data_IF_915818623334
#
_entry.id   IF_915818623334
#
_cell.length_a   1.000
_cell.length_b   1.000
_cell.length_c   1.000
_cell.angle_alpha   90.00
_cell.angle_beta   90.00
_cell.angle_gamma   90.00
#
_symmetry.space_group_name_H-M   'P 1'
#
loop_
_entity.id
_entity.type
_entity.pdbx_description
1 polymer ?
#
# COMPACT_ATOMS: atom_id res chain seq x y z
N UNK A 1 9.02 -3.47 -13.59
CA UNK A 1 8.75 -2.66 -12.74
C UNK A 1 7.23 -2.38 -12.80
N UNK A 2 6.58 -2.49 -12.20
CA UNK A 2 4.98 -1.94 -12.34
C UNK A 2 4.77 -0.90 -10.97
N UNK A 3 4.21 0.28 -11.85
CA UNK A 3 3.66 0.86 -10.41
C UNK A 3 2.10 0.89 -10.58
N UNK A 4 1.72 0.72 -9.05
CA UNK A 4 0.39 0.25 -8.65
C UNK A 4 -0.40 1.66 -7.80
N UNK A 5 -1.79 1.85 -7.87
CA UNK A 5 -2.44 2.29 -6.77
C UNK A 5 -3.64 1.79 -5.97
N UNK A 6 -3.56 1.93 -4.62
CA UNK A 6 -4.55 1.40 -4.08
C UNK A 6 -5.37 2.26 -3.06
N UNK A 7 -6.72 1.83 -3.44
CA UNK A 7 -7.28 2.68 -2.54
C UNK A 7 -7.61 1.84 -1.13
N UNK A 8 -7.20 2.71 0.28
CA UNK A 8 -6.84 1.86 1.43
C UNK A 8 -8.11 2.81 2.22
N UNK A 9 -8.94 1.66 3.05
CA UNK A 9 -9.78 1.86 3.67
C UNK A 9 -9.45 2.36 5.62
N UNK A 10 -9.54 2.95 6.27
CA UNK A 10 -9.71 3.12 7.26
C UNK A 10 -8.43 4.33 7.97
N UNK A 11 -8.24 4.97 7.26
CA UNK A 11 -7.13 6.12 7.33
C UNK A 11 -7.97 6.87 7.38
N UNK A 12 -7.82 7.92 8.68
CA UNK A 12 -8.35 9.12 9.18
C UNK A 12 -7.53 9.85 9.79
N UNK A 13 -6.46 9.93 9.88
CA UNK A 13 -5.00 10.38 10.15
C UNK A 13 -4.02 10.32 9.76
N UNK A 14 -2.96 11.61 9.42
CA UNK A 14 -1.45 11.54 9.72
C UNK A 14 -1.01 10.24 9.91
N UNK A 15 -1.39 9.97 11.25
CA UNK A 15 -0.31 8.55 11.81
C UNK A 15 -0.98 7.17 10.48
N UNK A 16 -2.18 7.08 10.20
CA UNK A 16 -2.49 6.29 9.61
C UNK A 16 -1.01 6.27 8.14
N UNK A 17 -0.92 7.27 7.52
CA UNK A 17 -0.54 6.92 6.30
C UNK A 17 0.87 6.76 6.82
N UNK A 18 1.41 6.95 7.71
CA UNK A 18 2.46 6.28 8.34
C UNK A 18 2.92 4.71 8.51
N UNK A 19 1.74 4.56 9.09
CA UNK A 19 1.79 3.19 9.31
C UNK A 19 1.58 2.03 8.32
N UNK A 20 0.52 2.91 6.95
CA UNK A 20 0.65 2.49 5.92
C UNK A 20 2.22 2.73 4.99
N UNK A 21 2.54 3.10 4.80
CA UNK A 21 3.91 3.66 4.63
C UNK A 21 4.92 2.31 5.00
N UNK A 22 4.49 2.25 6.07
CA UNK A 22 5.73 1.17 6.94
C UNK A 22 5.16 -0.62 6.31
N UNK A 23 4.16 -0.38 6.47
CA UNK A 23 3.84 -1.48 5.58
C UNK A 23 4.66 -2.12 4.50
N UNK A 24 3.73 -1.16 3.33
CA UNK A 24 3.93 -0.90 2.21
C UNK A 24 5.95 -1.43 2.01
N UNK A 25 6.40 -0.44 2.79
CA UNK A 25 7.94 -0.27 2.56
C UNK A 25 8.68 -1.83 2.99
N UNK A 26 7.85 -2.23 3.54
CA UNK A 26 8.42 -3.73 4.30
C UNK A 26 8.51 -4.13 3.64
N UNK A 27 7.53 -4.37 2.64
CA UNK A 27 7.62 -5.73 1.20
C UNK A 27 8.81 -6.14 0.53
N UNK A 28 9.04 -6.83 0.09
CA UNK A 28 10.56 -6.99 -0.76
C UNK A 28 10.01 -6.50 -1.95
N UNK A 29 11.40 -5.51 -2.25
CA UNK A 29 11.28 -4.97 -4.00
C UNK A 29 9.89 -3.55 -4.14
N UNK A 30 9.49 -3.60 -3.09
CA UNK A 30 8.58 -2.49 -3.16
C UNK A 30 9.31 -0.91 -2.74
N UNK A 31 8.92 -0.05 -3.98
CA UNK A 31 9.04 1.31 -3.36
C UNK A 31 7.82 2.05 -3.35
N UNK A 32 7.78 2.71 -1.96
CA UNK A 32 6.89 3.90 -1.80
C UNK A 32 6.93 4.53 -2.63
N UNK A 33 5.85 5.11 -3.33
CA UNK A 33 6.28 6.65 -4.15
C UNK A 33 5.21 7.56 -3.44
N UNK A 34 4.05 7.31 -2.58
CA UNK A 34 3.27 8.35 -2.57
C UNK A 34 2.26 7.79 -1.65
N UNK A 35 1.55 7.99 -0.35
CA UNK A 35 0.75 7.26 0.45
C UNK A 35 0.12 8.81 1.27
N UNK A 36 -0.85 8.78 0.97
CA UNK A 36 -2.35 9.98 1.33
C UNK A 36 -3.27 9.16 2.14
N UNK A 37 -4.36 9.98 2.76
CA UNK A 37 -5.24 9.71 3.39
C UNK A 37 -6.55 8.77 2.15
N UNK A 38 -6.43 7.56 2.28
CA UNK A 38 -7.32 6.89 1.14
C UNK A 38 -6.74 6.43 0.30
N UNK A 39 -5.48 6.58 -0.07
CA UNK A 39 -4.58 5.90 -1.02
C UNK A 39 -3.44 5.52 -1.05
N UNK A 40 -2.92 4.70 -1.98
CA UNK A 40 -1.54 4.97 -1.77
C UNK A 40 -1.02 4.71 -3.22
N UNK A 41 0.28 4.76 -3.78
CA UNK A 41 1.02 4.44 -4.82
C UNK A 41 2.50 3.91 -4.84
N UNK A 42 2.70 2.93 -5.30
CA UNK A 42 4.00 2.16 -5.07
C UNK A 42 4.06 1.76 -6.20
N UNK A 43 5.54 1.50 -6.54
CA UNK A 43 6.15 0.74 -7.72
C UNK A 43 6.81 -0.70 -6.94
N UNK A 44 6.53 -2.21 -7.80
CA UNK A 44 6.74 -3.52 -7.29
C UNK A 44 7.28 -4.04 -8.18
N UNK A 45 8.65 -4.91 -8.10
CA UNK A 45 8.97 -5.75 -9.08
C UNK A 45 7.84 -6.47 -9.72
N UNK A 46 7.69 -6.97 -10.44
CA UNK A 46 6.23 -7.92 -11.70
C UNK A 46 6.42 -9.18 -11.39
N UNK A 47 7.22 -9.69 -10.48
CA UNK A 47 7.45 -10.84 -9.70
C UNK A 47 6.05 -11.04 -8.67
N UNK A 48 6.25 -10.08 -8.03
CA UNK A 48 5.45 -9.52 -6.80
C UNK A 48 3.90 -9.06 -6.82
N UNK A 49 2.89 -10.23 -7.07
CA UNK A 49 1.57 -8.79 -7.51
C UNK A 49 1.30 -8.03 -6.23
N UNK A 50 0.13 -7.26 -6.50
CA UNK A 50 -0.43 -6.51 -5.50
C UNK A 50 -0.77 -6.99 -4.74
N UNK A 51 -1.63 -8.34 -4.46
CA UNK A 51 -2.20 -8.64 -3.58
C UNK A 51 -1.57 -9.13 -2.09
N UNK A 52 -0.15 -9.04 -2.65
CA UNK A 52 0.41 -9.33 -1.07
C UNK A 52 0.28 -7.89 -0.70
N UNK A 53 0.62 -6.90 -1.12
CA UNK A 53 1.00 -5.70 -0.55
C UNK A 53 -0.89 -5.44 -0.04
N UNK A 54 -1.69 -5.47 -0.66
CA UNK A 54 -3.10 -5.77 -0.15
C UNK A 54 -3.45 -6.14 1.20
N UNK A 55 -3.21 -7.82 1.31
CA UNK A 55 -3.22 -8.73 2.16
C UNK A 55 -2.30 -8.22 3.53
N UNK A 56 -1.16 -7.41 3.10
CA UNK A 56 0.20 -6.91 4.57
C UNK A 56 -0.99 -5.92 5.53
N UNK A 57 -1.43 -5.09 4.30
CA UNK A 57 -2.70 -4.02 4.82
C UNK A 57 -3.44 -3.96 5.48
N UNK A 58 -4.49 -5.37 4.99
CA UNK A 58 -5.39 -5.95 5.45
C UNK A 58 -5.20 -6.22 7.18
N UNK A 59 -3.91 -6.66 7.36
CA UNK A 59 -3.88 -7.99 8.60
C UNK A 59 -3.17 -6.34 9.24
N UNK A 60 -3.00 -5.35 9.01
CA UNK A 60 -2.21 -4.05 9.83
C UNK A 60 -3.89 -3.39 9.90
N UNK A 61 -5.07 -3.88 9.60
CA UNK A 61 -5.98 -3.15 10.24
C UNK A 61 -6.46 -1.98 8.65
N UNK A 62 -6.17 -2.23 7.21
CA UNK A 62 -6.41 -1.14 6.17
C UNK A 62 -6.56 -1.88 5.43
N UNK A 63 -7.83 -2.33 5.22
CA UNK A 63 -8.46 -3.14 3.63
C UNK A 63 -8.29 -2.35 2.50
N UNK A 64 -7.70 -2.56 1.89
CA UNK A 64 -7.39 -1.68 0.50
C UNK A 64 -7.61 -2.59 -0.99
N UNK A 65 -7.82 -2.02 -1.93
CA UNK A 65 -7.81 -3.04 -3.03
C UNK A 65 -7.46 -2.18 -4.24
N UNK A 66 -6.96 -2.18 -5.20
CA UNK A 66 -6.12 -2.16 -6.18
C UNK A 66 -7.15 -1.02 -7.29
N UNK A 67 -6.78 0.37 -7.12
CA UNK A 67 -7.64 0.97 -8.10
C UNK A 67 -7.61 1.29 -9.77
N UNK A 68 -7.91 1.26 -10.33
CA UNK A 68 -7.88 1.04 -12.25
C UNK A 68 -7.93 2.36 -12.52
#
# INVERSE_FOLDING_TARGET
>A
MAEFTLRVDNMHCGSCVGRVTHVLASQPGVEVKEVRIGAARFVAPEAIPPDAAIAALAKAGYPGRLEE
#
